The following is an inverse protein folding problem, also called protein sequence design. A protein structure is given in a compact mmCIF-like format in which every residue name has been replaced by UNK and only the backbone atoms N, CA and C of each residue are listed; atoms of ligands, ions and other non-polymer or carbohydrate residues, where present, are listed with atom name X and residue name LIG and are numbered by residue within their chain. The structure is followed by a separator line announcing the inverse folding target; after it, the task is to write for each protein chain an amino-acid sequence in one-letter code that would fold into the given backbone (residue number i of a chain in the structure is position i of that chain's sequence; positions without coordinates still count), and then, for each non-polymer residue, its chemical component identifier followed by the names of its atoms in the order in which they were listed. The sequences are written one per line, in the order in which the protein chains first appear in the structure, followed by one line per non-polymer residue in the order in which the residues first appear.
data_IF_153483330596
#
_entry.id   IF_153483330596
#
_cell.length_a   1.000
_cell.length_b   1.000
_cell.length_c   1.000
_cell.angle_alpha   90.00
_cell.angle_beta   90.00
_cell.angle_gamma   90.00
#
_symmetry.space_group_name_H-M   'P 1'
#
loop_
_entity.id
_entity.type
_entity.pdbx_description
1 polymer ?
#
# COMPACT_ATOMS: atom_id res chain seq x y z
N UNK A 1 13.06 -32.55 64.32
CA UNK A 1 12.59 -31.20 64.02
C UNK A 1 13.64 -30.58 63.15
N UNK A 2 14.96 -30.98 63.00
CA UNK A 2 15.64 -30.60 61.82
C UNK A 2 15.67 -30.97 60.48
N UNK A 3 15.00 -32.20 59.70
CA UNK A 3 14.83 -32.57 59.03
C UNK A 3 13.50 -31.45 58.17
N UNK A 4 12.31 -31.47 58.97
CA UNK A 4 11.40 -30.89 58.59
C UNK A 4 12.32 -29.21 58.40
N UNK A 5 12.70 -28.16 59.18
CA UNK A 5 13.25 -27.47 58.89
C UNK A 5 13.84 -27.18 57.49
N UNK A 6 14.44 -27.74 57.07
CA UNK A 6 15.65 -27.91 55.77
C UNK A 6 14.18 -28.24 54.28
N UNK A 7 13.15 -28.90 55.11
CA UNK A 7 12.35 -29.20 53.81
C UNK A 7 11.58 -28.23 53.84
N UNK A 8 11.01 -27.33 54.80
CA UNK A 8 10.30 -26.35 54.99
C UNK A 8 11.56 -25.08 53.79
N UNK A 9 13.00 -24.90 54.38
CA UNK A 9 13.76 -23.94 53.88
C UNK A 9 14.08 -23.85 52.41
N UNK A 10 14.01 -25.27 51.95
CA UNK A 10 14.26 -25.31 50.22
C UNK A 10 12.95 -25.23 50.10
N UNK A 11 12.33 -25.69 50.50
CA UNK A 11 10.55 -25.09 50.05
C UNK A 11 10.32 -23.76 49.50
N UNK A 12 10.70 -23.02 50.71
CA UNK A 12 10.57 -21.50 50.10
C UNK A 12 11.37 -20.79 49.06
N UNK A 13 12.58 -21.73 49.68
CA UNK A 13 13.85 -21.16 48.82
C UNK A 13 12.83 -21.49 46.89
N UNK A 14 12.47 -22.79 46.13
CA UNK A 14 11.90 -23.26 45.35
C UNK A 14 11.12 -22.02 45.28
N UNK A 15 10.04 -21.42 45.92
CA UNK A 15 8.97 -20.34 45.58
C UNK A 15 9.72 -19.20 45.32
N UNK A 16 10.80 -18.67 46.50
CA UNK A 16 11.50 -17.63 46.30
C UNK A 16 12.03 -17.23 44.62
N UNK A 17 12.30 -18.18 44.37
CA UNK A 17 13.20 -18.67 42.85
C UNK A 17 11.62 -18.37 42.27
N UNK A 18 10.74 -19.13 41.88
CA UNK A 18 9.90 -19.10 41.18
C UNK A 18 9.42 -18.23 40.80
N UNK A 19 8.74 -17.14 41.74
CA UNK A 19 8.70 -15.60 41.85
C UNK A 19 9.65 -14.56 41.33
N UNK A 20 10.62 -14.67 41.31
CA UNK A 20 11.91 -13.92 40.95
C UNK A 20 11.73 -14.31 39.47
N UNK A 21 11.73 -15.50 39.02
CA UNK A 21 11.95 -15.65 37.69
C UNK A 21 10.34 -15.08 37.07
N UNK A 22 8.97 -15.33 37.85
CA UNK A 22 8.25 -14.38 37.14
C UNK A 22 7.92 -13.42 36.88
N UNK A 23 8.89 -12.40 38.14
CA UNK A 23 8.88 -10.81 37.75
C UNK A 23 9.89 -10.62 36.95
N UNK A 24 10.94 -11.38 36.41
CA UNK A 24 11.77 -11.15 35.23
C UNK A 24 11.66 -11.38 33.99
N UNK A 25 10.37 -12.57 34.40
CA UNK A 25 9.53 -12.91 32.40
C UNK A 25 8.74 -11.97 32.00
N UNK A 26 8.00 -11.61 33.52
CA UNK A 26 7.04 -10.00 33.38
C UNK A 26 7.92 -8.57 33.33
N UNK A 27 8.91 -8.01 33.81
CA UNK A 27 9.55 -7.12 33.81
C UNK A 27 10.72 -7.19 32.14
N UNK A 28 10.78 -7.94 32.08
CA UNK A 28 11.52 -8.58 30.48
C UNK A 28 10.35 -8.45 29.78
N UNK A 29 9.68 -9.24 29.42
CA UNK A 29 8.22 -9.27 28.73
C UNK A 29 7.47 -7.39 28.34
N UNK A 30 7.64 -6.70 29.90
CA UNK A 30 7.20 -5.89 29.58
C UNK A 30 8.24 -4.35 29.12
N UNK A 31 9.18 -4.82 29.11
CA UNK A 31 10.35 -3.79 28.39
C UNK A 31 10.53 -4.18 27.16
N UNK A 32 10.38 -5.66 26.88
CA UNK A 32 10.16 -5.92 24.78
C UNK A 32 8.93 -5.46 24.64
N UNK A 33 7.99 -5.56 25.20
CA UNK A 33 6.60 -4.44 24.82
C UNK A 33 6.91 -3.09 24.81
N UNK A 34 7.10 -2.11 25.45
CA UNK A 34 7.55 -1.01 26.00
C UNK A 34 8.27 -0.39 24.39
N UNK A 35 9.57 -1.29 24.45
CA UNK A 35 10.15 -1.07 23.31
C UNK A 35 9.81 -1.39 21.93
N UNK A 36 8.75 -2.11 21.79
CA UNK A 36 8.72 -2.39 20.58
C UNK A 36 7.48 -1.50 19.96
N UNK A 37 6.56 -0.50 20.82
CA UNK A 37 5.69 0.18 20.70
C UNK A 37 5.76 1.73 21.11
N UNK A 38 7.32 2.00 20.60
CA UNK A 38 7.63 3.44 20.53
C UNK A 38 7.65 3.88 18.99
N UNK A 39 6.44 5.01 18.88
CA UNK A 39 6.53 5.18 17.68
C UNK A 39 7.68 6.21 17.10
N UNK A 40 8.68 6.46 16.34
CA UNK A 40 9.75 6.80 15.75
C UNK A 40 9.61 8.34 16.01
N UNK A 41 9.99 8.86 17.05
CA UNK A 41 9.89 10.44 17.08
C UNK A 41 11.04 11.25 16.30
N UNK A 42 11.32 11.85 15.60
CA UNK A 42 12.03 12.89 15.57
C UNK A 42 13.63 12.28 14.35
N UNK A 43 12.93 10.93 14.04
CA UNK A 43 13.69 10.14 12.57
C UNK A 43 13.89 10.86 11.40
N UNK A 44 14.77 11.00 11.14
CA UNK A 44 14.93 11.99 9.50
C UNK A 44 15.08 10.59 8.40
N UNK A 45 15.47 9.88 8.87
CA UNK A 45 15.68 8.13 7.78
C UNK A 45 14.40 7.94 7.24
N UNK A 46 13.04 8.43 8.11
CA UNK A 46 11.49 7.99 7.13
C UNK A 46 11.37 9.19 6.18
N UNK A 47 12.07 9.82 6.11
CA UNK A 47 11.68 11.43 5.17
C UNK A 47 12.66 11.51 3.93
N UNK A 48 14.04 10.57 4.39
CA UNK A 48 14.87 10.35 3.20
C UNK A 48 15.31 9.81 2.18
N UNK A 49 15.08 10.85 1.01
CA UNK A 49 14.93 10.46 0.15
C UNK A 49 16.12 9.41 -0.93
N UNK A 50 15.67 8.43 -1.40
CA UNK A 50 16.36 7.18 -2.13
C UNK A 50 16.02 5.80 -0.90
N UNK A 51 15.58 6.07 0.40
CA UNK A 51 15.64 5.28 1.29
C UNK A 51 14.22 4.40 0.78
N UNK A 52 14.18 3.05 1.76
CA UNK A 52 12.98 2.16 1.55
C UNK A 52 12.09 1.59 3.06
N UNK A 53 11.17 1.99 2.63
CA UNK A 53 9.95 1.49 3.89
C UNK A 53 9.66 0.10 3.20
N UNK A 54 9.97 -1.08 4.32
CA UNK A 54 9.26 -2.21 3.79
C UNK A 54 8.19 -2.19 5.56
N UNK A 55 6.95 -2.48 4.28
CA UNK A 55 5.62 -2.95 5.50
C UNK A 55 5.73 -4.34 5.66
N UNK A 56 5.44 -4.96 6.48
CA UNK A 56 5.28 -6.64 7.35
C UNK A 56 3.98 -6.90 7.93
N UNK A 57 3.34 -7.84 7.26
CA UNK A 57 2.04 -7.90 8.32
C UNK A 57 0.91 -8.63 7.30
N UNK A 58 -0.17 -8.93 7.79
CA UNK A 58 -0.42 -8.91 9.25
C UNK A 58 0.06 -9.86 10.28
N UNK A 59 0.58 -9.30 11.35
CA UNK A 59 1.07 -10.83 12.44
C UNK A 59 -0.19 -10.92 13.53
N UNK A 60 -0.80 -11.90 13.66
CA UNK A 60 -1.45 -12.52 14.46
C UNK A 60 -1.31 -12.67 15.79
N UNK A 61 -0.96 -12.17 16.91
CA UNK A 61 -0.09 -12.45 18.37
C UNK A 61 -1.36 -13.56 18.46
N UNK A 62 -0.73 -15.00 18.81
CA UNK A 62 -1.54 -16.29 18.75
C UNK A 62 -1.75 -16.32 20.26
N UNK A 63 -1.79 -15.16 21.33
CA UNK A 63 -2.25 -14.89 22.75
C UNK A 63 -2.93 -13.59 22.95
N UNK A 64 -3.24 -12.50 21.90
CA UNK A 64 -3.71 -11.67 22.13
C UNK A 64 -5.13 -11.00 21.26
N UNK A 65 -5.16 -12.09 20.45
CA UNK A 65 -6.14 -11.89 19.19
C UNK A 65 -5.93 -10.34 18.58
N UNK A 66 -4.70 -9.85 18.83
CA UNK A 66 -4.20 -8.26 18.06
C UNK A 66 -3.61 -8.77 16.83
N UNK A 67 -3.19 -8.06 15.61
CA UNK A 67 -2.98 -7.87 14.54
C UNK A 67 -1.93 -6.21 14.63
N UNK A 68 -0.49 -7.25 14.31
CA UNK A 68 0.56 -5.93 14.34
C UNK A 68 1.33 -5.72 12.98
N UNK A 69 1.41 -4.51 12.50
CA UNK A 69 2.02 -4.41 11.33
C UNK A 69 3.61 -3.85 11.73
N UNK A 70 4.46 -4.11 11.12
CA UNK A 70 5.89 -3.51 11.46
C UNK A 70 6.32 -2.70 10.42
N UNK A 71 6.52 -1.88 10.24
CA UNK A 71 7.28 -0.83 9.50
C UNK A 71 9.11 -1.27 9.52
N UNK A 72 9.94 -1.31 8.71
CA UNK A 72 10.76 -1.09 8.44
C UNK A 72 11.74 0.04 7.66
N UNK A 73 12.72 0.94 7.94
CA UNK A 73 13.14 1.69 6.94
C UNK A 73 14.82 1.39 6.55
N UNK A 74 15.21 1.20 5.04
CA UNK A 74 16.21 0.75 4.37
C UNK A 74 16.74 2.17 4.19
N UNK A 75 18.46 2.23 4.13
CA UNK A 75 19.16 3.08 2.91
C UNK A 75 19.14 2.50 1.88
N UNK A 76 19.07 3.59 0.77
CA UNK A 76 19.81 3.66 -0.65
C UNK A 76 20.56 2.26 -1.12
N UNK A 77 21.24 1.60 -0.16
CA UNK A 77 22.12 0.60 -0.52
C UNK A 77 22.36 -0.45 0.75
N UNK A 78 20.33 -0.83 1.10
CA UNK A 78 19.69 -1.92 1.94
C UNK A 78 20.46 -2.01 3.14
N UNK A 79 20.86 -1.05 4.07
CA UNK A 79 21.21 -0.93 5.18
C UNK A 79 19.70 -0.95 6.25
N UNK A 80 19.69 -1.46 7.23
CA UNK A 80 18.50 -1.29 8.10
C UNK A 80 18.84 0.03 9.02
N UNK A 81 17.92 0.84 9.17
CA UNK A 81 17.87 2.30 9.65
C UNK A 81 17.24 2.34 10.67
N UNK A 82 15.70 2.34 10.66
CA UNK A 82 14.88 2.16 12.30
C UNK A 82 13.86 0.99 11.59
N UNK A 83 12.73 0.66 12.91
CA UNK A 83 11.72 0.06 13.25
C UNK A 83 10.80 0.56 13.67
N UNK A 84 9.29 0.52 13.40
CA UNK A 84 8.09 0.06 14.21
C UNK A 84 7.18 -0.33 14.15
N UNK A 85 6.88 -0.91 15.08
CA UNK A 85 5.64 -1.87 15.25
C UNK A 85 4.27 -1.80 15.84
N UNK A 86 3.00 -1.23 15.72
CA UNK A 86 2.28 -1.41 16.40
C UNK A 86 0.82 -1.75 16.04
N UNK A 87 -0.17 -1.67 16.95
CA UNK A 87 -1.52 -2.07 16.10
C UNK A 87 -1.97 -2.10 14.89
N UNK A 88 -1.96 -3.23 14.05
CA UNK A 88 -1.93 -2.70 12.46
C UNK A 88 -3.60 -3.07 12.05
N UNK A 89 -3.47 -2.95 10.76
CA UNK A 89 -4.53 -3.22 9.98
C UNK A 89 -4.10 -3.98 9.04
N UNK A 90 -5.12 -5.07 8.16
CA UNK A 90 -5.14 -6.14 6.86
C UNK A 90 -3.61 -6.15 6.02
N UNK A 91 -3.50 -4.54 5.95
CA UNK A 91 -2.57 -4.06 5.29
C UNK A 91 -2.00 -3.46 5.61
N UNK A 92 -0.72 -3.74 5.85
CA UNK A 92 0.76 -2.50 5.79
C UNK A 92 0.46 -1.66 4.76
N UNK A 93 -0.06 -0.45 4.98
CA UNK A 93 0.74 0.52 3.71
C UNK A 93 1.36 1.72 4.29
N UNK A 94 2.31 2.25 3.97
CA UNK A 94 3.32 3.17 4.08
C UNK A 94 3.21 4.05 2.73
N UNK A 95 3.08 5.18 2.96
CA UNK A 95 3.17 6.44 1.85
C UNK A 95 4.26 7.46 1.91
N UNK A 96 5.43 7.43 1.57
CA UNK A 96 6.23 7.88 1.78
C UNK A 96 6.28 9.75 1.34
N UNK A 97 6.50 10.57 1.96
CA UNK A 97 6.54 11.91 1.70
C UNK A 97 8.35 12.34 1.94
N UNK A 98 8.78 13.80 1.01
CA UNK A 98 9.55 14.53 1.68
C UNK A 98 9.62 14.82 2.65
N UNK A 99 8.59 15.03 3.48
CA UNK A 99 8.85 15.51 4.94
C UNK A 99 8.53 14.40 6.19
N UNK A 100 8.56 13.07 5.53
CA UNK A 100 8.76 11.69 6.57
C UNK A 100 7.60 11.35 5.96
N UNK A 101 7.48 9.85 6.45
CA UNK A 101 6.28 8.59 5.64
C UNK A 101 4.93 8.91 6.72
N UNK A 102 4.11 8.62 5.87
CA UNK A 102 2.49 8.29 6.67
C UNK A 102 2.76 7.02 6.75
N UNK A 103 2.03 6.37 8.44
CA UNK A 103 1.79 4.60 7.98
C UNK A 103 0.74 5.14 8.70
N UNK A 104 0.23 3.40 7.93
CA UNK A 104 -1.64 3.36 8.51
C UNK A 104 -1.48 2.25 9.57
N UNK A 105 -1.61 2.48 10.48
CA UNK A 105 -2.90 1.95 11.09
C UNK A 105 -3.99 1.53 11.70
N UNK A 106 -4.47 0.27 12.27
CA UNK A 106 -5.85 -0.21 12.92
C UNK A 106 -6.81 1.42 12.98
N UNK A 107 -6.02 2.06 13.78
CA UNK A 107 -6.93 3.48 14.32
C UNK A 107 -6.21 4.88 14.08
N UNK A 108 -5.40 4.93 13.28
CA UNK A 108 -4.65 6.19 12.74
C UNK A 108 -3.63 5.58 11.77
N UNK A 109 -3.54 7.24 11.25
CA UNK A 109 -2.40 7.27 10.41
C UNK A 109 -1.42 7.87 10.92
N UNK A 110 -0.52 7.85 10.85
CA UNK A 110 0.71 8.29 11.44
C UNK A 110 1.87 8.62 10.72
N UNK A 111 2.22 10.23 10.94
CA UNK A 111 3.73 10.54 10.05
C UNK A 111 5.17 10.36 10.91
N UNK A 112 5.45 9.92 10.12
CA UNK A 112 7.18 9.17 10.97
C UNK A 112 8.02 10.26 10.29
N UNK A 113 8.91 10.74 10.80
CA UNK A 113 9.90 11.50 10.34
C UNK A 113 10.09 12.89 11.07
N UNK A 114 10.63 13.71 10.75
CA UNK A 114 11.35 14.93 11.22
C UNK A 114 9.74 15.61 12.01
N UNK A 115 8.98 15.64 12.09
CA UNK A 115 7.56 16.36 12.62
C UNK A 115 6.60 14.89 12.55
N UNK A 116 6.20 14.33 13.70
CA UNK A 116 5.38 13.80 14.19
C UNK A 116 4.07 14.12 13.76
N UNK A 117 3.30 13.54 13.51
CA UNK A 117 1.44 14.01 13.02
C UNK A 117 0.71 12.52 13.20
N UNK A 118 -0.37 12.54 14.11
CA UNK A 118 -1.10 11.39 14.23
C UNK A 118 -3.01 11.97 13.67
N UNK A 119 -2.95 11.25 12.89
CA UNK A 119 -4.55 11.59 12.49
C UNK A 119 -5.39 10.17 12.87
N UNK A 120 -6.13 10.45 14.33
CA UNK A 120 -7.18 9.56 14.88
C UNK A 120 -8.05 9.10 13.29
N UNK A 121 -8.20 7.69 12.93
CA UNK A 121 -9.47 7.33 11.61
C UNK A 121 -9.99 5.80 12.99
N UNK A 122 -11.58 5.98 12.41
CA UNK A 122 -12.55 5.17 12.82
C UNK A 122 -12.73 3.95 11.85
N UNK A 123 -11.42 3.98 10.71
CA UNK A 123 -11.62 3.31 9.95
C UNK A 123 -11.25 2.02 10.04
N UNK A 124 -11.52 0.38 9.77
CA UNK A 124 -10.68 -0.44 9.69
C UNK A 124 -9.73 -0.57 8.59
N UNK A 125 -10.05 -0.75 7.45
CA UNK A 125 -9.27 -1.49 6.03
C UNK A 125 -9.14 -0.71 5.09
N UNK A 126 -8.09 -0.10 4.84
CA UNK A 126 -8.07 0.55 3.52
C UNK A 126 -8.54 -0.51 2.33
N UNK A 127 -9.53 0.01 1.62
CA UNK A 127 -10.32 0.02 0.11
C UNK A 127 -9.60 0.01 -0.61
N UNK A 128 -8.99 1.57 -1.16
CA UNK A 128 -7.88 2.15 -1.94
C UNK A 128 -7.37 3.15 -1.36
N UNK A 129 -6.31 3.49 -1.83
CA UNK A 129 -5.39 4.53 -1.87
C UNK A 129 -4.51 5.04 -3.19
N UNK A 130 -4.37 6.24 -2.47
CA UNK A 130 -3.88 7.10 -3.98
C UNK A 130 -2.46 8.17 -3.06
N UNK A 131 -1.74 8.31 -4.01
CA UNK A 131 -0.50 9.13 -3.80
C UNK A 131 -0.36 10.21 -4.59
N UNK A 132 -0.27 11.63 -5.01
CA UNK A 132 0.30 12.57 -5.80
C UNK A 132 1.70 12.94 -5.03
N UNK A 133 2.79 12.84 -5.93
CA UNK A 133 4.33 12.46 -5.50
C UNK A 133 4.61 13.90 -6.31
N UNK A 134 3.59 15.15 -6.42
CA UNK A 134 4.29 15.97 -6.80
C UNK A 134 3.90 17.47 -5.77
N UNK A 135 3.10 16.88 -4.93
CA UNK A 135 2.51 18.07 -3.77
C UNK A 135 2.62 16.78 -2.44
N UNK A 136 3.03 16.14 -2.54
CA UNK A 136 3.23 14.66 -1.38
C UNK A 136 1.64 14.66 -0.41
N UNK A 137 0.50 14.82 -1.50
CA UNK A 137 -0.61 14.61 -0.95
C UNK A 137 -1.03 13.42 -1.22
N UNK A 138 -2.04 12.48 -0.42
CA UNK A 138 -2.19 10.99 0.04
C UNK A 138 -3.51 11.26 0.41
N UNK A 139 -4.19 10.24 -0.23
CA UNK A 139 -5.79 9.93 -0.15
C UNK A 139 -5.73 8.22 0.56
N UNK A 140 -6.56 8.09 1.24
CA UNK A 140 -7.29 6.75 1.60
C UNK A 140 -8.82 6.95 1.10
N UNK A 141 -9.49 5.64 1.23
CA UNK A 141 -10.42 5.26 1.35
C UNK A 141 -11.01 4.20 1.88
N UNK A 142 -11.67 4.11 3.24
CA UNK A 142 -11.66 2.91 4.15
C UNK A 142 -12.62 2.71 4.52
N UNK A 143 -13.61 1.58 5.11
CA UNK A 143 -14.40 1.62 5.73
C UNK A 143 -14.24 2.02 7.15
N UNK A 144 -15.56 2.52 7.31
CA UNK A 144 -16.21 3.00 8.62
C UNK A 144 -16.49 2.07 9.58
N UNK A 145 -15.62 1.67 10.34
CA UNK A 145 -16.15 0.91 11.62
C UNK A 145 -17.42 1.23 12.60
N UNK A 146 -17.34 2.79 12.89
CA UNK A 146 -18.36 3.01 13.98
C UNK A 146 -19.20 2.92 13.52
N UNK A 147 -19.75 3.27 12.06
CA UNK A 147 -21.32 3.11 11.33
C UNK A 147 -21.92 1.90 11.05
N UNK A 148 -23.43 1.95 12.01
CA UNK A 148 -24.20 0.92 11.92
C UNK A 148 -24.73 0.94 10.59
N UNK A 149 -24.59 1.33 9.37
CA UNK A 149 -24.49 1.24 8.30
C UNK A 149 -23.48 0.72 7.49
N UNK A 150 -23.44 0.50 6.37
CA UNK A 150 -22.40 0.44 5.26
C UNK A 150 -21.72 1.85 4.95
N UNK A 151 -21.05 2.61 5.29
CA UNK A 151 -20.53 3.64 5.08
C UNK A 151 -18.86 3.44 5.05
N UNK A 152 -18.16 4.73 4.23
CA UNK A 152 -16.89 4.69 4.08
C UNK A 152 -15.89 5.96 4.17
N UNK A 153 -15.21 6.16 4.58
CA UNK A 153 -14.39 7.43 5.28
C UNK A 153 -13.46 7.23 3.92
N UNK A 154 -13.54 8.45 3.86
CA UNK A 154 -12.30 9.30 2.64
C UNK A 154 -11.59 10.23 3.29
N UNK A 155 -10.41 10.11 3.31
CA UNK A 155 -9.30 11.03 3.94
C UNK A 155 -8.39 11.63 2.81
N UNK A 156 -7.51 12.59 2.78
CA UNK A 156 -6.91 13.38 2.03
C UNK A 156 -5.76 14.07 3.47
N UNK A 157 -4.46 13.65 3.10
CA UNK A 157 -3.42 14.29 3.50
C UNK A 157 -2.78 14.83 3.09
N UNK A 158 -2.19 16.42 3.30
CA UNK A 158 -1.15 17.03 2.43
C UNK A 158 -0.13 16.86 3.28
N UNK A 159 1.21 17.22 2.40
CA UNK A 159 2.40 17.04 2.94
C UNK A 159 3.11 18.11 3.98
N UNK A 160 1.85 19.03 4.21
CA UNK A 160 1.78 20.21 5.98
C UNK A 160 1.49 19.83 6.54
N UNK A 161 0.72 18.11 7.00
CA UNK A 161 0.09 17.63 7.97
C UNK A 161 -1.37 17.61 7.96
N UNK A 162 -1.86 18.71 7.26
CA UNK A 162 -3.52 19.10 7.00
C UNK A 162 -4.37 18.17 6.00
N UNK A 163 -5.50 17.48 6.96
CA UNK A 163 -6.01 16.71 6.81
C UNK A 163 -7.73 17.08 6.53
N UNK A 164 -8.36 16.13 5.35
CA UNK A 164 -9.71 16.74 5.30
C UNK A 164 -9.97 14.83 5.47
N UNK A 165 -11.31 15.00 6.05
CA UNK A 165 -12.15 13.57 6.51
C UNK A 165 -13.85 13.78 5.90
N UNK A 166 -14.55 13.32 5.05
CA UNK A 166 -15.43 12.65 5.31
C UNK A 166 -16.11 11.02 4.77
N UNK A 167 -17.28 11.17 5.32
CA UNK A 167 -18.30 9.86 5.19
C UNK A 167 -19.10 10.17 4.43
N UNK A 168 -19.40 8.70 3.38
CA UNK A 168 -19.83 8.55 2.38
C UNK A 168 -20.68 6.91 2.39
N UNK A 169 -21.65 6.77 1.81
CA UNK A 169 -22.49 5.34 1.78
C UNK A 169 -22.05 5.08 -0.06
N UNK A 170 -21.29 6.03 -0.49
CA UNK A 170 -20.66 5.31 -1.97
C UNK A 170 -19.39 4.31 -1.50
N UNK A 171 -19.74 2.91 -2.28
CA UNK A 171 -18.89 1.97 -2.43
C UNK A 171 -17.31 2.70 -3.10
N UNK A 172 -15.79 2.99 -2.82
CA UNK A 172 -14.95 3.45 -3.35
C UNK A 172 -14.33 1.93 -4.57
N UNK A 173 -14.43 2.41 -5.48
CA UNK A 173 -13.38 1.51 -6.51
C UNK A 173 -12.51 1.90 -6.68
N UNK A 174 -12.18 3.73 -7.11
CA UNK A 174 -10.86 4.09 -7.43
C UNK A 174 -11.04 5.61 -6.66
N UNK A 175 -9.33 5.62 -6.52
CA UNK A 175 -9.38 7.35 -5.88
C UNK A 175 -8.00 7.91 -6.50
N UNK A 176 -8.12 9.12 -6.78
CA UNK A 176 -7.06 9.83 -7.56
C UNK A 176 -6.74 11.17 -7.17
N UNK A 177 -5.78 11.31 -6.23
CA UNK A 177 -5.45 12.68 -5.82
C UNK A 177 -4.38 13.44 -6.33
N UNK A 178 -4.88 14.79 -6.61
CA UNK A 178 -4.07 15.45 -7.28
C UNK A 178 -3.91 16.77 -6.37
N UNK A 179 -3.53 17.96 -7.30
CA UNK A 179 -3.13 19.02 -5.97
C UNK A 179 -3.93 19.99 -5.16
N UNK A 180 -4.84 20.01 -5.81
CA UNK A 180 -6.01 20.65 -5.51
C UNK A 180 -7.95 20.22 -5.32
N UNK A 181 -7.49 18.83 -5.91
CA UNK A 181 -8.62 17.62 -5.93
C UNK A 181 -8.19 16.28 -5.72
N UNK A 182 -9.14 15.90 -4.83
CA UNK A 182 -9.23 13.88 -5.09
C UNK A 182 -10.84 13.74 -6.09
N UNK A 183 -10.32 12.67 -7.05
CA UNK A 183 -11.72 12.05 -7.18
C UNK A 183 -11.79 10.51 -6.89
N UNK A 184 -12.99 10.69 -6.58
CA UNK A 184 -13.85 8.85 -6.22
C UNK A 184 -14.31 8.49 -7.47
N UNK A 185 -14.29 7.03 -7.83
CA UNK A 185 -15.49 6.44 -8.33
C UNK A 185 -16.08 5.60 -7.69
N UNK A 186 -17.26 5.39 -7.67
CA UNK A 186 -17.32 4.28 -7.25
C UNK A 186 -19.30 3.89 -7.12
N UNK A 187 -19.98 2.88 -6.44
CA UNK A 187 -21.11 2.62 -6.58
C UNK A 187 -22.08 3.17 -4.95
N UNK A 188 -23.43 3.56 -5.94
CA UNK A 188 -24.36 3.89 -4.60
C UNK A 188 -25.62 3.39 -5.03
N UNK A 189 -25.39 1.96 -4.64
CA UNK A 189 -27.14 1.15 -4.81
C UNK A 189 -27.13 0.64 -6.33
N UNK A 190 -25.77 0.19 -6.80
CA UNK A 190 -25.35 -0.12 -8.19
C UNK A 190 -25.21 0.71 -9.21
N UNK A 191 -25.57 1.92 -8.73
CA UNK A 191 -25.33 3.20 -9.41
C UNK A 191 -24.21 3.97 -9.38
N UNK A 192 -23.37 4.39 -10.47
CA UNK A 192 -22.23 4.93 -10.32
C UNK A 192 -22.23 6.34 -10.45
N UNK A 193 -21.66 6.38 -9.25
CA UNK A 193 -21.08 7.74 -9.17
C UNK A 193 -19.61 8.12 -8.90
N UNK A 194 -19.39 9.70 -9.20
CA UNK A 194 -18.08 10.44 -9.15
C UNK A 194 -17.75 11.25 -7.87
N UNK A 195 -17.24 11.48 -7.57
CA UNK A 195 -16.74 12.08 -6.15
C UNK A 195 -15.99 13.08 -6.30
N UNK A 196 -16.38 14.61 -6.38
CA UNK A 196 -14.79 15.84 -6.76
C UNK A 196 -14.92 16.05 -4.90
N UNK A 197 -13.81 16.39 -4.47
CA UNK A 197 -13.65 16.22 -3.23
C UNK A 197 -12.03 17.57 -3.64
N UNK A 198 -12.49 18.79 -2.52
CA UNK A 198 -11.36 19.95 -2.40
C UNK A 198 -10.15 19.74 -1.87
N UNK A 199 -9.88 20.97 -1.54
CA UNK A 199 -8.46 20.52 -0.59
C UNK A 199 -9.07 21.36 0.53
N UNK A 200 -10.14 21.87 0.45
CA UNK A 200 -11.19 22.16 2.03
C UNK A 200 -12.05 20.92 2.76
N UNK A 201 -12.10 19.76 1.40
CA UNK A 201 -12.63 18.73 2.22
C UNK A 201 -14.43 18.71 1.49
N UNK A 202 -14.76 19.64 1.13
CA UNK A 202 -15.91 19.82 0.29
C UNK A 202 -16.04 18.90 -0.47
N UNK A 203 -17.23 17.66 -0.56
CA UNK A 203 -17.45 17.03 -1.65
C UNK A 203 -18.75 17.42 -2.27
N UNK A 204 -18.14 16.96 -3.58
CA UNK A 204 -19.40 17.57 -4.81
C UNK A 204 -19.72 16.19 -5.47
N UNK A 205 -20.63 15.88 -5.59
CA UNK A 205 -20.99 14.85 -6.52
C UNK A 205 -20.98 15.42 -7.93
N UNK A 206 -20.36 15.10 -8.69
CA UNK A 206 -20.15 15.38 -10.32
C UNK A 206 -20.26 14.47 -11.32
N UNK A 207 -20.70 14.70 -12.15
CA UNK A 207 -20.90 14.13 -13.80
C UNK A 207 -19.76 13.44 -14.18
N UNK A 208 -20.27 11.87 -14.35
CA UNK A 208 -19.04 11.16 -15.63
C UNK A 208 -19.23 12.20 -16.77
N UNK A 209 -18.08 12.29 -17.77
CA UNK A 209 -18.30 13.28 -19.09
C UNK A 209 -19.35 12.44 -19.90
N UNK A 210 -19.64 13.20 -20.24
CA UNK A 210 -21.28 12.98 -21.57
C UNK A 210 -21.03 11.83 -22.15
N UNK A 211 -19.77 11.30 -22.93
CA UNK A 211 -19.71 10.08 -23.87
C UNK A 211 -19.19 8.66 -22.61
N UNK A 212 -19.23 9.18 -21.31
CA UNK A 212 -19.18 7.93 -20.58
C UNK A 212 -20.44 7.21 -20.65
N UNK A 213 -19.84 6.17 -20.52
CA UNK A 213 -21.36 4.90 -20.62
C UNK A 213 -21.98 4.22 -19.53
N UNK A 214 -22.53 4.91 -18.82
CA UNK A 214 -22.94 4.53 -17.29
C UNK A 214 -23.56 3.00 -17.44
N UNK A 215 -23.93 2.45 -18.85
CA UNK A 215 -24.37 1.37 -18.77
C UNK A 215 -23.37 0.21 -18.81
N UNK A 216 -22.21 0.51 -19.18
CA UNK A 216 -21.36 -0.33 -18.99
C UNK A 216 -21.57 -1.16 -18.06
N UNK A 217 -21.40 -2.74 -18.11
CA UNK A 217 -21.39 -4.10 -17.32
C UNK A 217 -19.99 -3.74 -16.61
N UNK A 218 -19.02 -3.21 -17.65
CA UNK A 218 -17.09 -3.76 -17.06
C UNK A 218 -17.14 -2.51 -16.21
N UNK A 219 -17.89 -1.87 -15.58
CA UNK A 219 -17.41 -0.83 -13.97
C UNK A 219 -16.25 -1.05 -13.29
N UNK A 220 -16.40 -2.17 -13.16
CA UNK A 220 -15.11 -2.95 -11.98
C UNK A 220 -14.12 -2.75 -12.55
N UNK A 221 -13.71 -2.72 -13.97
CA UNK A 221 -12.12 -2.34 -14.96
C UNK A 221 -11.89 -0.75 -14.72
N UNK A 222 -13.01 0.06 -14.18
CA UNK A 222 -12.81 1.42 -14.95
C UNK A 222 -12.66 2.05 -13.37
N UNK A 223 -11.35 3.05 -13.98
CA UNK A 223 -10.24 3.39 -12.78
C UNK A 223 -10.46 5.06 -13.23
N UNK A 224 -10.01 5.92 -11.64
CA UNK A 224 -9.61 7.61 -12.10
C UNK A 224 -7.76 7.53 -12.05
N UNK A 225 -7.20 8.04 -12.66
CA UNK A 225 -5.70 8.39 -12.45
C UNK A 225 -5.44 9.75 -12.15
N UNK A 226 -4.20 10.17 -11.25
CA UNK A 226 -3.60 11.25 -11.55
C UNK A 226 -2.83 11.59 -13.11
N UNK A 227 -2.36 12.34 -13.94
CA UNK A 227 -1.58 12.37 -14.71
C UNK A 227 -0.45 13.00 -14.40
N UNK A 228 -0.67 13.97 -13.45
CA UNK A 228 0.15 15.26 -13.52
C UNK A 228 -0.10 16.24 -14.17
N UNK A 229 0.31 17.74 -13.39
CA UNK A 229 -0.41 18.77 -13.43
C UNK A 229 -1.58 19.68 -13.45
N UNK A 230 -2.40 18.77 -12.59
CA UNK A 230 -3.72 19.09 -12.25
C UNK A 230 -4.52 18.16 -13.45
N UNK A 231 -4.59 17.00 -14.41
CA UNK A 231 -4.80 16.40 -15.12
C UNK A 231 -5.36 15.14 -14.53
N UNK A 232 -6.26 14.84 -14.84
CA UNK A 232 -7.07 13.27 -14.62
C UNK A 232 -7.48 12.55 -15.53
N UNK A 233 -7.34 11.00 -15.30
CA UNK A 233 -8.24 10.44 -16.58
C UNK A 233 -9.19 9.46 -15.71
N UNK A 234 -10.17 9.67 -16.64
CA UNK A 234 -10.87 8.32 -15.98
C UNK A 234 -11.15 7.41 -16.88
N UNK A 235 -11.11 6.58 -16.74
CA UNK A 235 -10.88 5.17 -17.42
C UNK A 235 -12.20 4.22 -17.88
N UNK A 236 -12.90 4.08 -18.64
CA UNK A 236 -14.05 3.38 -19.22
C UNK A 236 -13.26 2.02 -19.79
N UNK A 237 -13.88 0.59 -19.07
CA UNK A 237 -14.16 -0.47 -19.92
C UNK A 237 -14.73 -0.62 -20.51
N UNK A 238 -14.92 -0.80 -22.09
CA UNK A 238 -16.21 -0.46 -23.32
C UNK A 238 -16.34 -1.64 -23.47
N UNK A 239 -15.49 -3.19 -23.39
CA UNK A 239 -15.66 -4.76 -23.37
C UNK A 239 -14.48 -5.43 -22.75
N UNK A 240 -14.89 -6.37 -22.19
CA UNK A 240 -13.95 -7.31 -21.87
C UNK A 240 -14.09 -8.36 -22.91
N UNK A 241 -12.66 -9.25 -23.71
CA UNK A 241 -13.01 -10.73 -24.07
C UNK A 241 -12.41 -11.40 -23.44
N UNK A 242 -12.78 -12.41 -22.79
CA UNK A 242 -11.92 -13.92 -21.84
C UNK A 242 -11.04 -14.86 -23.28
N UNK A 243 -10.15 -14.86 -23.29
CA UNK A 243 -9.44 -15.77 -24.25
C UNK A 243 -8.81 -17.03 -23.49
N UNK A 244 -9.03 -17.93 -24.51
CA UNK A 244 -8.34 -18.70 -24.24
C UNK A 244 -6.64 -18.69 -23.23
N UNK A 245 -6.28 -17.66 -23.60
CA UNK A 245 -4.99 -16.87 -23.47
C UNK A 245 -4.86 -15.76 -22.97
N UNK A 246 -5.54 -15.84 -22.08
CA UNK A 246 -5.56 -14.29 -21.37
C UNK A 246 -7.21 -13.57 -21.66
N UNK A 247 -6.98 -12.32 -21.26
CA UNK A 247 -7.99 -11.44 -21.39
C UNK A 247 -7.76 -10.17 -22.24
N UNK A 248 -8.92 -9.83 -22.97
CA UNK A 248 -8.35 -8.34 -23.61
C UNK A 248 -9.72 -7.60 -23.73
N UNK A 249 -9.23 -5.90 -22.91
CA UNK A 249 -9.99 -5.21 -22.44
C UNK A 249 -9.66 -4.25 -23.56
N UNK A 250 -10.84 -3.53 -23.82
CA UNK A 250 -10.70 -2.21 -24.81
C UNK A 250 -11.07 -1.04 -23.64
N UNK A 251 -10.42 -0.09 -23.95
CA UNK A 251 -10.64 0.99 -23.22
C UNK A 251 -11.05 2.41 -23.86
N UNK A 252 -11.86 3.09 -23.22
CA UNK A 252 -11.97 4.70 -23.33
C UNK A 252 -11.40 5.36 -22.54
N UNK A 253 -10.56 5.94 -22.46
CA UNK A 253 -9.55 7.42 -21.54
C UNK A 253 -10.09 8.50 -21.79
N UNK A 254 -10.73 9.32 -20.87
CA UNK A 254 -11.26 10.83 -20.91
C UNK A 254 -10.03 11.20 -20.05
N UNK A 255 -9.17 12.18 -20.98
CA UNK A 255 -8.24 12.94 -19.35
C UNK A 255 -8.93 14.42 -19.63
N UNK A 256 -8.88 14.72 -18.68
CA UNK A 256 -9.80 16.21 -17.63
C UNK A 256 -8.61 17.00 -16.78
N UNK A 257 -9.30 18.08 -16.95
CA UNK A 257 -8.42 18.49 -16.06
C UNK A 257 -9.17 19.65 -15.04
N UNK A 258 -8.50 19.73 -13.40
CA UNK A 258 -9.82 19.78 -12.56
C UNK A 258 -8.26 20.61 -11.73
N UNK A 259 -9.15 22.26 -12.14
CA UNK A 259 -8.16 23.74 -11.48
C UNK A 259 -9.02 24.68 -10.40
N UNK A 260 -8.54 25.09 -9.80
CA UNK A 260 -9.57 25.57 -8.48
C UNK A 260 -10.27 26.35 -8.76
N UNK A 261 -10.32 27.02 -10.29
CA UNK A 261 -11.30 27.92 -10.22
C UNK A 261 -12.41 27.37 -11.46
N UNK A 262 -11.71 25.99 -11.94
CA UNK A 262 -12.51 25.37 -13.11
C UNK A 262 -12.64 23.60 -12.74
N UNK A 263 -13.67 23.71 -11.49
CA UNK A 263 -13.49 21.79 -11.26
C UNK A 263 -14.80 21.47 -11.89
N UNK A 264 -14.33 21.15 -13.46
CA UNK A 264 -15.41 20.42 -14.30
C UNK A 264 -15.16 18.95 -14.90
N UNK A 265 -15.34 18.07 -14.40
CA UNK A 265 -15.42 16.55 -15.11
C UNK A 265 -16.13 16.47 -16.17
N UNK A 266 -16.53 17.17 -16.82
CA UNK A 266 -17.18 17.66 -18.09
C UNK A 266 -16.53 17.94 -19.02
N UNK A 267 -15.85 18.46 -19.01
CA UNK A 267 -14.40 19.03 -19.92
C UNK A 267 -13.57 18.76 -19.70
N UNK A 268 -13.58 17.29 -21.28
CA UNK A 268 -13.16 16.63 -21.86
C UNK A 268 -11.57 17.45 -22.49
N UNK A 269 -10.47 17.21 -21.99
CA UNK A 269 -9.04 17.74 -22.94
C UNK A 269 -8.84 16.57 -24.05
N UNK A 270 -9.12 15.39 -23.95
CA UNK A 270 -8.96 14.44 -24.81
C UNK A 270 -9.42 12.78 -24.89
N UNK A 271 -10.12 12.46 -25.86
CA UNK A 271 -10.48 11.23 -25.36
C UNK A 271 -9.68 10.33 -26.50
N UNK A 272 -9.28 9.06 -25.83
CA UNK A 272 -8.44 8.26 -26.61
C UNK A 272 -9.38 6.83 -26.36
N UNK A 273 -8.98 5.73 -27.29
CA UNK A 273 -9.44 4.79 -27.28
C UNK A 273 -7.96 3.52 -27.96
N UNK A 274 -7.69 2.53 -26.38
CA UNK A 274 -7.03 1.77 -26.68
C UNK A 274 -7.58 0.31 -26.14
N UNK A 275 -6.47 -0.68 -26.79
CA UNK A 275 -6.88 -2.28 -26.21
C UNK A 275 -5.95 -2.45 -25.56
N UNK A 276 -6.23 -3.61 -24.20
CA UNK A 276 -5.17 -3.91 -23.30
C UNK A 276 -5.12 -5.23 -23.64
N UNK A 277 -4.27 -6.30 -23.89
CA UNK A 277 -4.18 -7.75 -23.83
C UNK A 277 -3.24 -8.40 -22.94
N UNK A 278 -3.77 -8.59 -21.84
CA UNK A 278 -2.76 -9.27 -20.75
C UNK A 278 -2.43 -10.63 -21.15
N UNK A 279 -0.93 -11.09 -21.13
CA UNK A 279 -0.61 -12.65 -21.41
C UNK A 279 -1.50 -13.98 -20.36
N UNK A 280 -1.75 -15.05 -21.00
CA UNK A 280 -2.53 -16.20 -19.67
C UNK A 280 -1.87 -16.41 -18.77
N UNK A 281 -0.55 -16.24 -19.17
CA UNK A 281 0.50 -16.59 -17.77
C UNK A 281 0.92 -15.57 -16.83
N UNK A 282 0.27 -14.37 -17.03
CA UNK A 282 0.67 -13.22 -15.90
C UNK A 282 0.10 -13.14 -14.69
N UNK A 283 1.34 -13.17 -13.55
CA UNK A 283 0.87 -13.67 -12.16
C UNK A 283 0.61 -12.61 -11.80
N UNK A 284 0.93 -11.46 -12.54
CA UNK A 284 0.52 -9.77 -11.54
C UNK A 284 0.43 -8.71 -12.06
N UNK A 285 -0.68 -8.01 -12.58
CA UNK A 285 -0.68 -6.71 -13.00
C UNK A 285 -0.04 -5.10 -11.83
N UNK A 286 0.54 -4.36 -12.35
CA UNK A 286 0.78 -3.52 -11.27
C UNK A 286 0.87 -1.75 -12.11
N UNK A 287 0.52 -0.96 -11.16
CA UNK A 287 -0.11 0.58 -11.86
C UNK A 287 1.54 0.78 -12.06
N UNK A 288 2.15 1.10 -12.77
CA UNK A 288 3.11 2.27 -13.15
C UNK A 288 3.12 3.82 -13.07
N UNK A 289 3.92 4.29 -13.42
CA UNK A 289 3.90 5.80 -13.66
C UNK A 289 2.90 6.25 -14.73
N UNK A 290 2.11 7.52 -14.15
CA UNK A 290 0.81 7.91 -15.92
C UNK A 290 0.00 7.48 -16.39
N UNK A 291 -0.53 6.17 -15.46
CA UNK A 291 -1.30 5.54 -16.14
C UNK A 291 -0.34 3.87 -16.88
N UNK A 292 0.90 3.78 -17.07
CA UNK A 292 1.18 2.32 -16.85
C UNK A 292 1.33 1.55 -16.39
N UNK A 293 1.18 -0.13 -17.22
CA UNK A 293 1.13 -1.09 -15.87
C UNK A 293 2.41 -1.57 -16.68
N UNK A 294 2.70 -2.68 -15.69
CA UNK A 294 3.63 -3.65 -15.41
C UNK A 294 3.78 -4.85 -15.22
N UNK A 295 4.04 -6.11 -15.65
CA UNK A 295 3.40 -7.27 -15.32
C UNK A 295 4.65 -8.52 -15.87
N UNK A 296 4.54 -9.25 -14.68
CA UNK A 296 5.43 -10.44 -14.94
C UNK A 296 4.89 -11.81 -14.76
N UNK A 297 5.10 -12.40 -15.64
CA UNK A 297 4.57 -13.91 -16.40
C UNK A 297 5.08 -14.96 -15.47
N UNK A 298 4.52 -16.43 -15.00
CA UNK A 298 4.86 -16.87 -14.27
C UNK A 298 6.41 -17.40 -14.39
N UNK A 299 6.86 -18.09 -15.34
CA UNK A 299 8.30 -18.03 -16.17
C UNK A 299 9.23 -16.98 -15.89
N UNK A 300 8.95 -16.12 -15.48
CA UNK A 300 9.48 -14.33 -15.27
C UNK A 300 10.07 -14.16 -15.81
N UNK A 301 9.22 -14.06 -17.37
CA UNK A 301 9.23 -12.55 -18.09
C UNK A 301 8.80 -11.41 -17.54
N UNK A 302 9.08 -10.09 -17.94
CA UNK A 302 8.43 -8.74 -17.33
C UNK A 302 8.64 -8.43 -18.55
N UNK A 303 7.14 -7.28 -18.51
CA UNK A 303 6.72 -6.22 -19.42
C UNK A 303 6.35 -5.20 -19.23
N UNK A 304 6.32 -4.03 -19.52
CA UNK A 304 6.01 -2.61 -19.68
C UNK A 304 4.58 -2.97 -20.74
N UNK A 305 3.89 -1.63 -19.63
CA UNK A 305 2.49 -1.79 -21.19
C UNK A 305 2.58 -0.04 -20.80
N UNK A 306 2.75 0.66 -21.83
CA UNK A 306 2.40 2.15 -21.87
C UNK A 306 0.80 2.05 -21.88
N UNK A 307 0.24 3.28 -21.24
CA UNK A 307 -0.21 3.66 -21.16
C UNK A 307 -1.54 3.52 -22.76
N UNK A 308 -0.88 4.26 -23.47
CA UNK A 308 -2.18 4.16 -24.44
C UNK A 308 -1.35 3.17 -25.85
N UNK A 309 -0.44 2.19 -25.68
CA UNK A 309 -0.16 1.21 -26.33
C UNK A 309 -1.29 -0.26 -26.48
N UNK A 310 -1.63 -0.62 -27.49
CA UNK A 310 -1.77 -1.97 -27.36
C UNK A 310 -1.24 -3.00 -26.98
N UNK A 311 0.12 -3.06 -27.23
CA UNK A 311 0.68 -4.01 -26.81
C UNK A 311 1.67 -3.96 -25.96
N UNK A 312 2.34 -4.97 -24.95
CA UNK A 312 3.46 -4.58 -23.84
C UNK A 312 4.35 -4.79 -24.67
N UNK A 313 5.63 -4.08 -23.80
CA UNK A 313 6.95 -4.26 -24.64
C UNK A 313 7.65 -5.13 -23.64
N UNK A 314 8.10 -6.48 -23.78
CA UNK A 314 8.91 -7.47 -23.50
C UNK A 314 10.26 -6.01 -22.89
N UNK A 315 10.84 -6.35 -21.74
CA UNK A 315 11.73 -5.48 -20.83
C UNK A 315 13.04 -6.50 -20.57
N UNK A 316 12.62 -7.39 -20.13
CA UNK A 316 13.67 -8.89 -19.53
C UNK A 316 12.94 -10.02 -18.94
N UNK A 317 14.27 -10.87 -19.08
CA UNK A 317 13.55 -12.10 -18.20
C UNK A 317 14.23 -12.47 -16.65
N UNK A 318 13.86 -12.33 -15.68
CA UNK A 318 14.39 -12.99 -14.36
C UNK A 318 14.92 -14.22 -14.34
N UNK A 319 16.33 -13.83 -13.36
CA UNK A 319 16.76 -15.25 -13.87
C UNK A 319 16.64 -16.04 -12.41
N UNK A 320 16.78 -17.42 -12.85
CA UNK A 320 16.01 -18.40 -11.52
C UNK A 320 14.37 -18.68 -11.66
N UNK A 321 14.47 -18.32 -12.41
CA UNK A 321 12.43 -18.62 -12.58
C UNK A 321 11.82 -18.84 -14.05
N UNK A 322 11.36 -20.41 -14.15
CA UNK A 322 10.67 -21.03 -15.09
C UNK A 322 9.94 -21.64 -14.46
N UNK A 323 8.92 -22.69 -15.69
CA UNK A 323 7.01 -23.17 -15.36
C UNK A 323 7.79 -24.29 -13.97
N UNK A 324 8.98 -24.63 -13.82
CA UNK A 324 9.01 -25.71 -12.30
C UNK A 324 8.91 -24.84 -11.17
N UNK A 325 9.99 -23.71 -11.39
CA UNK A 325 10.30 -22.89 -9.99
C UNK A 325 9.78 -20.92 -10.43
N UNK A 326 8.54 -20.91 -10.61
CA UNK A 326 7.74 -19.73 -10.89
C UNK A 326 7.53 -18.74 -10.14
N UNK A 327 7.66 -17.48 -10.55
CA UNK A 327 7.07 -16.22 -9.66
C UNK A 327 5.34 -16.81 -9.63
N UNK A 328 5.73 -16.15 -8.36
CA UNK A 328 4.12 -15.92 -7.37
C UNK A 328 4.11 -14.63 -6.97
N UNK A 329 2.52 -14.62 -6.69
CA UNK A 329 2.32 -13.30 -5.90
C UNK A 329 2.92 -12.76 -4.48
N UNK A 330 3.38 -14.16 -4.35
CA UNK A 330 4.18 -13.80 -2.77
C UNK A 330 5.88 -13.88 -2.60
N UNK A 331 6.10 -13.92 -3.98
CA UNK A 331 7.44 -13.59 -4.01
C UNK A 331 7.86 -12.54 -4.55
N UNK A 332 6.74 -11.64 -5.17
CA UNK A 332 6.86 -10.49 -6.19
C UNK A 332 6.32 -9.48 -5.50
N UNK A 333 6.77 -8.26 -5.25
CA UNK A 333 6.28 -7.32 -4.48
C UNK A 333 6.64 -6.08 -5.25
N UNK A 334 5.35 -5.41 -5.87
CA UNK A 334 5.98 -3.88 -6.33
C UNK A 334 6.58 -3.19 -5.63
N UNK A 335 7.31 -2.16 -5.82
CA UNK A 335 7.83 -0.98 -5.25
C UNK A 335 7.16 0.26 -5.67
N UNK A 336 6.41 0.66 -4.49
CA UNK A 336 5.76 1.80 -4.69
C UNK A 336 6.69 3.09 -4.98
N UNK A 337 6.87 3.24 -5.82
CA UNK A 337 7.44 4.49 -6.01
C UNK A 337 7.22 5.32 -6.74
N UNK A 338 6.63 6.54 -6.56
CA UNK A 338 5.77 7.24 -7.52
C UNK A 338 7.10 8.52 -8.11
N UNK A 339 8.21 8.26 -7.57
CA UNK A 339 9.32 8.74 -7.65
C UNK A 339 10.67 8.08 -8.16
N UNK A 340 11.46 8.96 -8.98
CA UNK A 340 12.50 7.60 -9.83
C UNK A 340 12.06 6.85 -10.83
N UNK A 341 12.63 5.95 -10.96
CA UNK A 341 12.23 4.53 -11.56
C UNK A 341 11.59 3.76 -11.40
N UNK A 342 10.41 3.41 -11.75
CA UNK A 342 9.79 2.32 -11.17
C UNK A 342 10.41 1.03 -10.89
N UNK A 343 9.79 0.22 -10.24
CA UNK A 343 11.13 -0.50 -9.42
C UNK A 343 10.21 -1.92 -8.84
N UNK A 344 10.68 -3.42 -8.90
CA UNK A 344 9.74 -4.25 -7.54
C UNK A 344 11.11 -5.34 -6.64
N UNK A 345 10.01 -5.81 -6.07
CA UNK A 345 11.03 -6.29 -5.31
C UNK A 345 10.94 -7.93 -5.77
N UNK A 346 12.08 -8.71 -5.65
CA UNK A 346 11.97 -10.03 -5.84
C UNK A 346 12.56 -10.33 -4.33
N UNK A 347 11.19 -11.12 -3.57
CA UNK A 347 11.69 -12.02 -2.12
C UNK A 347 12.27 -13.44 -1.75
N UNK A 348 13.51 -13.61 -1.63
CA UNK A 348 13.65 -14.86 -1.28
C UNK A 348 13.82 -15.00 -0.23
N UNK A 349 14.54 -16.20 0.76
CA UNK A 349 13.82 -16.63 2.12
C UNK A 349 14.48 -15.39 2.74
N UNK A 350 15.46 -14.99 2.69
CA UNK A 350 16.65 -13.89 3.59
C UNK A 350 16.80 -12.66 3.37
N UNK A 351 16.19 -12.54 1.81
CA UNK A 351 16.41 -10.94 1.60
C UNK A 351 14.95 -10.10 0.23
N UNK A 352 15.27 -9.69 -0.01
CA UNK A 352 14.74 -8.72 -1.31
C UNK A 352 15.59 -8.34 -2.20
N UNK A 353 15.88 -8.59 -3.13
CA UNK A 353 16.40 -8.40 -4.89
C UNK A 353 15.39 -6.75 -5.16
N UNK A 354 15.81 -5.51 -5.33
CA UNK A 354 15.33 -4.44 -5.97
C UNK A 354 15.65 -4.30 -6.89
N UNK A 355 14.54 -4.57 -8.08
CA UNK A 355 15.25 -4.52 -9.73
C UNK A 355 14.38 -3.23 -10.64
N UNK A 356 14.46 -2.65 -11.69
CA UNK A 356 13.50 -1.71 -12.45
C UNK A 356 13.10 -3.18 -13.32
N UNK A 357 11.55 -2.05 -13.90
CA UNK A 357 10.79 -2.28 -14.73
C UNK A 357 11.65 -2.64 -16.29
N UNK A 358 12.24 -1.75 -16.29
CA UNK A 358 12.93 -1.33 -17.91
C UNK A 358 14.20 -2.36 -17.22
N UNK A 359 14.92 -2.59 -16.85
CA UNK A 359 16.18 -3.67 -16.56
C UNK A 359 16.05 -4.80 -15.62
N UNK A 360 15.27 -5.63 -15.76
CA UNK A 360 14.59 -6.72 -14.48
C UNK A 360 15.90 -7.43 -14.59
N UNK A 361 16.91 -7.58 -15.19
CA UNK A 361 18.18 -8.50 -15.08
C UNK A 361 18.92 -7.77 -14.08
N UNK A 362 18.80 -6.72 -13.40
CA UNK A 362 19.49 -5.94 -13.10
C UNK A 362 19.43 -5.62 -11.41
N UNK A 363 20.50 -6.15 -10.54
CA UNK A 363 19.92 -5.96 -8.93
C UNK A 363 20.32 -4.47 -8.76
N UNK A 364 19.41 -3.67 -8.40
CA UNK A 364 19.85 -2.58 -7.72
C UNK A 364 20.50 -2.11 -6.39
N UNK A 365 19.49 -3.07 -5.55
CA UNK A 365 19.88 -3.17 -4.37
C UNK A 365 19.24 -4.43 -3.81
N UNK A 366 19.93 -5.38 -2.65
CA UNK A 366 19.89 -6.22 -1.70
C UNK A 366 19.08 -5.95 -0.44
N UNK A 367 18.08 -6.39 -0.31
CA UNK A 367 17.68 -6.03 0.89
C UNK A 367 17.69 -7.13 2.05
N UNK A 368 18.39 -7.27 3.47
CA UNK A 368 18.58 -8.40 4.00
C UNK A 368 16.54 -8.18 4.91
N UNK A 369 15.97 -9.38 4.75
CA UNK A 369 15.27 -9.27 5.78
C UNK A 369 15.00 -10.10 7.07
N UNK A 370 14.63 -8.91 8.14
CA UNK A 370 14.87 -8.68 9.39
C UNK A 370 14.22 -10.39 9.84
N UNK A 371 14.74 -11.15 10.43
CA UNK A 371 13.91 -12.16 11.20
C UNK A 371 13.15 -12.04 12.06
N UNK A 372 13.12 -10.93 12.90
CA UNK A 372 12.73 -10.72 13.85
C UNK A 372 11.21 -9.57 13.37
N UNK A 373 10.86 -9.22 12.22
CA UNK A 373 9.92 -8.51 12.06
C UNK A 373 8.88 -9.65 10.58
N UNK A 374 9.87 -10.62 10.51
CA UNK A 374 9.21 -11.99 10.00
C UNK A 374 8.73 -12.95 11.14
N UNK A 375 7.26 -12.55 11.31
CA UNK A 375 7.12 -13.94 12.17
C UNK A 375 6.46 -14.88 10.79
N UNK A 376 7.45 -15.85 11.39
CA UNK A 376 7.69 -17.06 10.62
C UNK A 376 6.34 -17.65 10.29
N UNK A 377 5.20 -17.59 9.21
CA UNK A 377 4.14 -18.64 8.94
C UNK A 377 5.00 -20.35 8.97
N UNK A 378 3.62 -21.17 9.53
CA UNK A 378 4.29 -22.79 9.30
C UNK A 378 5.32 -23.16 8.05
N UNK A 379 5.05 -22.17 6.82
CA UNK A 379 6.29 -22.71 5.88
C UNK A 379 7.50 -21.41 5.55
N UNK A 380 7.80 -21.04 6.99
CA UNK A 380 9.01 -20.10 7.35
C UNK A 380 8.68 -19.14 6.30
N UNK A 381 7.79 -17.95 5.62
CA UNK A 381 7.68 -17.44 4.77
C UNK A 381 7.59 -16.27 5.42
N UNK A 382 8.17 -14.96 4.80
CA UNK A 382 7.84 -13.52 5.61
C UNK A 382 7.33 -12.88 5.20
N UNK A 383 6.13 -12.37 6.25
CA UNK A 383 5.00 -11.88 5.22
C UNK A 383 4.96 -10.55 4.55
N UNK A 384 5.84 -9.92 3.85
CA UNK A 384 6.55 -8.83 3.70
C UNK A 384 5.27 -8.64 2.41
N UNK A 385 4.52 -7.47 2.92
CA UNK A 385 3.29 -6.99 2.43
C UNK A 385 3.44 -5.57 1.20
N UNK A 386 4.62 -4.80 1.67
CA UNK A 386 5.14 -3.88 0.94
C UNK A 386 6.28 -2.88 0.76
N UNK A 387 6.40 -2.71 0.09
CA UNK A 387 8.47 -1.65 -0.73
C UNK A 387 7.65 -0.66 -0.95
N UNK A 388 8.04 0.45 -0.46
CA UNK A 388 7.93 2.01 -0.42
C UNK A 388 8.91 2.79 -0.91
N UNK A 389 9.58 3.53 -1.79
CA UNK A 389 10.76 4.46 -1.53
C UNK A 389 10.05 5.56 -1.63
N UNK A 390 10.97 6.23 -0.53
CA UNK A 390 11.03 7.34 -0.39
C UNK A 390 11.56 8.56 -1.43
N UNK A 391 10.79 9.61 -1.74
CA UNK A 391 10.69 10.80 -3.32
C UNK A 391 12.27 11.62 -2.87
#
# INVERSE_FOLDING_TARGET
MRLVARLVKRGCLSVLALVVCLIVMVVSAGKYAANRHSFPENTVSWGQSGNYIMGYGPVREPYLDTIKNTYQVFSPDGKWLDETTQQGSCYPIAIPTRQGSYLYFADAIKQAGEHTHEISINAHDPIEYSSNSETGTFGVAAVNASSTEFAYDILTLKSDGKSTKFSTDIVPISLAVGKDYALVAGYLSSEKRLLLVDDQGHVTETSFPDEYRLDSPYFPYSYVNYLGNDRFEILQADRVVEGERGHTVDFTSFEIELKKNHASTKHVLSVSHFTKSLPEDFVATYALRHGDSGYVTEDGRVYVHERLNNKPTFTGQLEGFSKENHVTNNNFIPVNSRFGEPSFGIQSKDAVSIRSWFEPNKVKVTIPLSKNACFLDVDEVCNLASINRVP
#
